data_IF_939236083957
#
_entry.id   IF_939236083957
#
_cell.length_a   1.000
_cell.length_b   1.000
_cell.length_c   1.000
_cell.angle_alpha   90.00
_cell.angle_beta   90.00
_cell.angle_gamma   90.00
#
_symmetry.space_group_name_H-M   'P 1'
#
loop_
_entity.id
_entity.type
_entity.pdbx_description
1 polymer ?
#
# COMPACT_ATOMS: atom_id res chain seq x y z
N UNK A 1 -8.43 -22.36 -4.20
CA UNK A 1 -9.01 -22.35 -3.37
C UNK A 1 -10.58 -23.28 -3.02
N UNK A 2 -9.93 -24.30 -2.16
CA UNK A 2 -10.50 -25.86 -2.09
C UNK A 2 -12.31 -25.36 -1.11
N UNK A 3 -12.78 -25.08 -1.69
CA UNK A 3 -14.71 -24.73 -1.23
C UNK A 3 -14.63 -26.56 -1.27
N UNK A 4 -14.34 -27.30 -0.41
CA UNK A 4 -15.11 -28.14 0.15
C UNK A 4 -16.80 -28.07 0.63
N UNK A 5 -17.24 -28.52 -0.21
CA UNK A 5 -18.37 -28.34 -0.41
C UNK A 5 -19.09 -28.74 0.98
N UNK A 6 -19.17 -28.67 1.91
CA UNK A 6 -19.99 -28.97 3.42
C UNK A 6 -21.49 -29.15 2.95
N UNK A 7 -21.71 -30.70 3.26
CA UNK A 7 -23.10 -30.97 3.25
C UNK A 7 -23.82 -30.66 4.32
N UNK A 8 -25.64 -30.49 4.62
CA UNK A 8 -26.43 -31.00 5.96
C UNK A 8 -25.60 -32.41 6.83
N UNK A 9 -25.19 -33.17 6.03
CA UNK A 9 -24.62 -34.22 6.98
C UNK A 9 -23.66 -33.69 7.57
N UNK A 10 -22.59 -33.33 7.21
CA UNK A 10 -21.14 -32.99 8.14
C UNK A 10 -21.41 -32.33 8.86
N UNK A 11 -22.24 -30.49 8.30
CA UNK A 11 -22.92 -30.25 9.43
C UNK A 11 -23.54 -30.53 10.82
N UNK A 12 -24.41 -31.62 10.40
CA UNK A 12 -25.27 -32.56 11.37
C UNK A 12 -24.02 -33.03 12.76
N UNK A 13 -22.92 -33.42 12.02
CA UNK A 13 -21.42 -34.02 12.94
C UNK A 13 -20.72 -33.02 13.79
N UNK A 14 -20.57 -31.98 13.28
CA UNK A 14 -20.01 -30.77 13.70
C UNK A 14 -20.63 -29.90 14.49
N UNK A 15 -22.13 -30.23 14.82
CA UNK A 15 -22.83 -28.96 15.16
C UNK A 15 -23.65 -29.13 16.55
N UNK A 16 -23.54 -30.92 16.53
CA UNK A 16 -24.16 -32.06 17.14
C UNK A 16 -25.36 -31.75 17.16
N UNK A 17 -26.40 -31.38 15.97
CA UNK A 17 -28.01 -31.05 15.91
C UNK A 17 -28.13 -32.00 15.15
N UNK A 18 -29.77 -32.27 14.69
CA UNK A 18 -30.16 -33.26 14.33
C UNK A 18 -30.21 -32.16 13.06
N UNK A 19 -30.21 -33.57 11.98
CA UNK A 19 -30.50 -32.79 10.28
C UNK A 19 -31.38 -32.09 10.09
N UNK A 20 -32.70 -32.43 10.46
CA UNK A 20 -34.08 -31.99 10.25
C UNK A 20 -33.90 -30.55 10.92
N UNK A 21 -33.07 -30.16 11.98
CA UNK A 21 -33.11 -28.89 12.73
C UNK A 21 -32.26 -27.88 11.68
N UNK A 22 -31.01 -27.87 11.04
CA UNK A 22 -30.85 -27.76 9.99
C UNK A 22 -30.85 -27.29 9.18
N UNK A 23 -31.82 -28.30 8.60
CA UNK A 23 -32.72 -27.90 7.08
C UNK A 23 -33.57 -27.05 7.27
N UNK A 24 -34.53 -27.02 8.69
CA UNK A 24 -35.63 -26.15 9.18
C UNK A 24 -35.05 -24.93 9.35
N UNK A 25 -33.49 -24.41 10.05
CA UNK A 25 -32.68 -23.37 9.84
C UNK A 25 -32.35 -22.60 8.92
N UNK A 26 -32.19 -23.27 7.45
CA UNK A 26 -32.20 -23.04 5.93
C UNK A 26 -33.29 -22.97 5.33
N UNK A 27 -34.05 -23.37 5.40
CA UNK A 27 -35.34 -23.19 4.68
C UNK A 27 -36.13 -21.86 4.64
N UNK A 28 -34.98 -20.61 4.96
CA UNK A 28 -35.54 -19.66 4.08
C UNK A 28 -36.17 -18.66 5.41
N UNK A 29 -36.17 -19.37 6.75
CA UNK A 29 -36.35 -18.28 7.96
C UNK A 29 -35.40 -17.48 8.59
N UNK A 30 -35.05 -16.87 9.27
CA UNK A 30 -33.97 -15.91 9.71
C UNK A 30 -33.55 -16.83 10.92
N UNK A 31 -33.07 -17.77 10.96
CA UNK A 31 -32.25 -18.82 12.02
C UNK A 31 -31.87 -17.90 13.04
N UNK A 32 -31.81 -18.37 14.16
CA UNK A 32 -31.44 -18.18 16.24
C UNK A 32 -30.33 -17.82 15.85
N UNK A 33 -30.08 -16.82 16.39
CA UNK A 33 -28.62 -15.98 17.04
C UNK A 33 -27.69 -17.23 16.92
N UNK A 34 -27.68 -17.98 18.11
CA UNK A 34 -26.91 -19.26 18.04
C UNK A 34 -26.76 -20.31 17.32
N UNK A 35 -27.27 -20.46 16.70
CA UNK A 35 -27.23 -21.34 15.65
C UNK A 35 -26.27 -21.05 14.36
N UNK A 36 -26.69 -19.40 14.09
CA UNK A 36 -25.01 -18.70 13.47
C UNK A 36 -23.66 -18.15 13.82
N UNK A 37 -24.08 -18.44 15.24
CA UNK A 37 -22.67 -18.74 15.75
C UNK A 37 -21.78 -19.81 15.48
N UNK A 38 -23.11 -21.19 16.35
CA UNK A 38 -22.39 -22.67 16.31
C UNK A 38 -22.07 -22.59 14.70
N UNK A 39 -22.74 -22.49 13.79
CA UNK A 39 -22.46 -22.60 11.93
C UNK A 39 -21.05 -21.96 11.73
N UNK A 40 -20.73 -20.63 11.99
CA UNK A 40 -19.47 -19.75 11.82
C UNK A 40 -18.42 -20.90 12.78
N UNK A 41 -18.62 -21.15 13.77
CA UNK A 41 -17.44 -21.76 14.80
C UNK A 41 -16.86 -23.23 13.72
N UNK A 42 -18.03 -23.91 13.35
CA UNK A 42 -18.10 -25.56 12.88
C UNK A 42 -17.13 -25.14 11.41
N UNK A 43 -17.86 -24.57 10.27
CA UNK A 43 -17.06 -24.06 9.23
C UNK A 43 -15.42 -23.78 9.05
N UNK A 44 -15.66 -22.81 9.85
CA UNK A 44 -14.00 -21.57 10.16
C UNK A 44 -13.45 -22.33 10.97
N UNK A 45 -12.20 -23.20 10.30
CA UNK A 45 -11.43 -23.89 11.55
C UNK A 45 -10.04 -22.53 11.70
N UNK A 46 -9.93 -21.79 11.31
CA UNK A 46 -9.45 -20.75 11.65
C UNK A 46 -9.80 -19.85 12.32
N UNK A 47 -8.83 -19.53 13.65
CA UNK A 47 -8.94 -18.53 14.90
C UNK A 47 -9.44 -17.11 14.64
N UNK A 48 -8.06 -16.71 13.31
CA UNK A 48 -8.39 -15.49 13.39
C UNK A 48 -9.88 -15.03 12.12
N UNK A 49 -9.56 -15.79 11.50
CA UNK A 49 -10.71 -15.48 10.64
C UNK A 49 -12.24 -15.59 10.92
N UNK A 50 -12.49 -16.74 11.51
CA UNK A 50 -13.58 -16.98 12.91
C UNK A 50 -13.97 -15.63 13.22
N UNK A 51 -13.09 -14.96 14.30
CA UNK A 51 -13.47 -13.76 14.60
C UNK A 51 -14.03 -12.66 13.81
N UNK A 52 -13.46 -12.82 12.46
CA UNK A 52 -14.04 -11.24 11.44
C UNK A 52 -15.46 -11.99 10.55
N UNK A 53 -15.58 -13.31 10.53
CA UNK A 53 -16.61 -14.00 9.77
C UNK A 53 -17.90 -14.28 10.52
N UNK A 54 -17.19 -14.22 12.00
CA UNK A 54 -18.57 -13.66 13.11
C UNK A 54 -18.88 -12.60 13.41
N UNK A 55 -18.33 -11.57 13.32
CA UNK A 55 -18.91 -10.28 12.92
C UNK A 55 -19.65 -9.92 12.14
N UNK A 56 -19.27 -10.31 10.89
CA UNK A 56 -19.80 -10.00 9.71
C UNK A 56 -21.16 -11.07 9.22
N UNK A 57 -21.28 -12.13 9.98
CA UNK A 57 -22.74 -12.95 9.84
C UNK A 57 -22.84 -12.53 10.97
N UNK A 58 -22.91 -11.63 12.56
CA UNK A 58 -23.60 -11.17 13.47
C UNK A 58 -24.40 -9.53 12.67
N UNK A 59 -23.83 -9.10 12.04
CA UNK A 59 -24.22 -7.72 11.53
C UNK A 59 -25.19 -8.32 10.43
N UNK A 60 -25.05 -9.30 9.43
CA UNK A 60 -25.88 -9.51 8.82
C UNK A 60 -27.32 -10.02 9.35
N UNK A 61 -27.31 -10.89 10.28
CA UNK A 61 -28.31 -11.28 11.15
C UNK A 61 -29.29 -10.58 11.60
N UNK A 62 -28.41 -9.22 11.94
CA UNK A 62 -28.91 -7.85 13.00
C UNK A 62 -30.05 -7.21 11.97
N UNK A 63 -29.11 -6.98 10.63
CA UNK A 63 -29.70 -6.42 9.60
C UNK A 63 -31.04 -7.26 8.87
N UNK A 64 -30.91 -8.77 8.89
CA UNK A 64 -32.14 -9.29 9.12
C UNK A 64 -33.27 -9.21 9.81
N UNK A 65 -33.08 -9.13 10.88
CA UNK A 65 -33.87 -8.93 11.95
C UNK A 65 -35.01 -7.59 12.41
N UNK A 66 -34.02 -6.69 12.51
CA UNK A 66 -34.29 -5.03 12.14
C UNK A 66 -33.96 -4.74 10.57
N UNK A 67 -35.02 -4.91 9.57
CA UNK A 67 -34.96 -4.58 8.06
C UNK A 67 -34.81 -2.54 8.30
N UNK A 68 -33.99 -1.88 8.15
CA UNK A 68 -34.20 -0.77 8.18
C UNK A 68 -35.67 0.01 7.88
N UNK A 69 -36.49 0.25 8.31
CA UNK A 69 -37.97 1.05 8.05
C UNK A 69 -38.11 1.59 6.55
N UNK A 70 -38.91 0.86 5.57
CA UNK A 70 -38.99 1.19 4.24
C UNK A 70 -38.88 2.39 4.04
N UNK A 71 -38.32 2.81 3.00
CA UNK A 71 -38.37 3.93 2.30
C UNK A 71 -39.98 4.05 2.10
N UNK A 72 -40.49 5.43 1.61
CA UNK A 72 -41.62 5.59 0.87
C UNK A 72 -42.05 4.97 -0.51
N UNK A 73 -43.31 4.45 -0.62
CA UNK A 73 -43.22 3.99 -1.47
C UNK A 73 -43.41 4.54 -2.62
N UNK A 74 -42.09 4.66 -3.31
CA UNK A 74 -41.89 5.20 -4.74
C UNK A 74 -42.08 4.48 -5.73
N UNK A 75 -43.03 4.73 -6.50
CA UNK A 75 -43.65 4.67 -8.12
C UNK A 75 -42.69 3.40 -8.91
N UNK A 76 -43.32 2.75 -9.78
CA UNK A 76 -42.57 1.34 -10.10
C UNK A 76 -41.80 1.78 -11.09
N UNK A 77 -41.03 1.45 -10.94
CA UNK A 77 -40.20 1.48 -12.39
C UNK A 77 -40.26 1.59 -13.38
N UNK A 78 -40.60 2.22 -14.86
CA UNK A 78 -40.79 1.75 -16.07
C UNK A 78 -40.33 0.97 -16.18
N UNK A 79 -40.57 -0.01 -17.07
CA UNK A 79 -39.67 -1.48 -17.59
C UNK A 79 -38.10 -1.25 -18.04
N UNK A 80 -38.04 -0.09 -18.40
CA UNK A 80 -36.93 0.57 -19.22
C UNK A 80 -35.63 1.03 -18.12
N UNK A 81 -36.16 1.54 -16.73
CA UNK A 81 -35.15 1.40 -16.13
C UNK A 81 -34.78 0.36 -15.17
N UNK A 82 -35.68 -1.24 -15.01
CA UNK A 82 -35.45 -2.07 -14.63
C UNK A 82 -34.42 -2.78 -15.31
N UNK A 83 -34.58 -2.84 -16.73
CA UNK A 83 -33.54 -3.16 -17.78
C UNK A 83 -32.11 -2.59 -17.56
N UNK A 84 -32.05 -1.37 -17.11
CA UNK A 84 -30.76 -0.45 -17.33
C UNK A 84 -30.35 -0.60 -16.22
N UNK A 85 -30.88 -0.98 -14.92
CA UNK A 85 -30.59 -1.38 -13.38
C UNK A 85 -30.19 -2.82 -13.30
N UNK A 86 -30.72 -4.10 -14.43
CA UNK A 86 -30.06 -5.36 -14.61
C UNK A 86 -28.84 -5.20 -15.09
N UNK A 87 -28.56 -4.52 -16.24
CA UNK A 87 -27.41 -4.32 -16.77
C UNK A 87 -26.47 -4.07 -16.38
N UNK A 88 -27.22 -2.81 -15.38
CA UNK A 88 -25.78 -2.35 -14.61
C UNK A 88 -24.94 -3.36 -13.94
N UNK A 89 -25.94 -3.79 -13.07
CA UNK A 89 -25.17 -5.12 -11.83
C UNK A 89 -24.57 -6.06 -12.37
N UNK A 90 -25.32 -6.53 -13.69
CA UNK A 90 -24.23 -7.53 -14.79
C UNK A 90 -22.87 -6.84 -14.92
N UNK A 91 -22.93 -4.95 -15.74
CA UNK A 91 -22.10 -5.01 -15.71
C UNK A 91 -20.47 -5.37 -14.85
N UNK A 92 -21.06 -4.32 -13.31
CA UNK A 92 -20.18 -4.09 -11.75
C UNK A 92 -19.73 -6.10 -11.38
N UNK A 93 -20.95 -7.02 -12.26
CA UNK A 93 -20.75 -8.61 -11.65
C UNK A 93 -19.01 -8.97 -12.62
N UNK A 94 -18.89 -8.39 -13.80
CA UNK A 94 -18.20 -8.83 -15.04
C UNK A 94 -17.13 -8.43 -14.48
N UNK A 95 -17.03 -6.93 -14.56
CA UNK A 95 -15.69 -6.32 -13.98
C UNK A 95 -15.03 -6.95 -12.85
N UNK A 96 -15.51 -7.31 -11.92
CA UNK A 96 -15.42 -8.05 -10.45
C UNK A 96 -14.71 -9.17 -10.75
N UNK A 97 -14.93 -9.86 -12.05
CA UNK A 97 -14.76 -11.38 -12.61
C UNK A 97 -13.61 -10.98 -13.45
N UNK A 98 -13.26 -9.89 -14.16
CA UNK A 98 -12.61 -9.91 -14.76
C UNK A 98 -11.39 -9.41 -13.94
N UNK A 99 -11.19 -8.74 -12.67
CA UNK A 99 -9.99 -8.31 -12.29
C UNK A 99 -9.44 -9.52 -11.50
N UNK A 100 -10.65 -10.76 -11.12
CA UNK A 100 -10.18 -12.24 -10.17
C UNK A 100 -9.47 -12.80 -11.46
N UNK A 101 -9.62 -13.00 -13.15
CA UNK A 101 -8.75 -12.84 -13.81
C UNK A 101 -7.31 -12.75 -14.32
N UNK A 102 -7.40 -11.22 -13.98
CA UNK A 102 -6.21 -10.77 -14.06
C UNK A 102 -5.43 -11.04 -12.76
N UNK A 103 -6.12 -10.95 -11.62
CA UNK A 103 -4.83 -11.69 -10.54
C UNK A 103 -4.43 -13.17 -10.95
N UNK A 104 -5.33 -13.98 -11.63
CA UNK A 104 -4.83 -14.96 -11.90
C UNK A 104 -4.05 -15.27 -13.30
N UNK A 105 -4.29 -14.80 -14.13
CA UNK A 105 -2.89 -13.98 -15.14
C UNK A 105 -1.52 -13.76 -14.80
N UNK A 106 -1.81 -12.67 -13.65
CA UNK A 106 -0.67 -12.25 -12.80
C UNK A 106 -0.04 -13.71 -11.94
N UNK A 107 -0.84 -14.21 -11.45
CA UNK A 107 -0.28 -15.34 -10.49
C UNK A 107 0.49 -16.64 -11.48
N UNK A 108 0.07 -17.32 -12.77
CA UNK A 108 0.05 -17.74 -13.50
C UNK A 108 1.54 -17.37 -14.56
N UNK A 109 1.65 -16.37 -14.73
CA UNK A 109 3.15 -15.51 -15.13
C UNK A 109 4.24 -15.97 -14.10
N UNK A 110 3.86 -15.24 -13.02
CA UNK A 110 4.90 -15.67 -12.28
C UNK A 110 5.10 -16.57 -11.85
N UNK A 111 4.57 -17.70 -11.97
CA UNK A 111 4.76 -19.49 -11.84
C UNK A 111 6.02 -19.39 -13.11
N UNK A 112 5.24 -19.19 -14.31
CA UNK A 112 6.10 -19.50 -15.93
C UNK A 112 7.62 -18.86 -15.64
N UNK A 113 7.97 -17.52 -15.23
CA UNK A 113 9.12 -17.07 -14.79
C UNK A 113 10.44 -18.03 -13.91
N UNK A 114 9.62 -18.38 -12.85
CA UNK A 114 9.86 -18.74 -11.61
C UNK A 114 10.65 -20.71 -12.46
N UNK A 115 9.81 -21.22 -12.76
CA UNK A 115 9.75 -22.42 -13.78
C UNK A 115 10.96 -22.58 -14.40
N UNK A 116 10.87 -21.69 -15.38
CA UNK A 116 11.77 -20.87 -16.23
C UNK A 116 13.37 -21.13 -16.06
N UNK A 117 13.27 -20.10 -14.78
CA UNK A 117 14.57 -19.71 -13.91
C UNK A 117 15.10 -21.04 -13.22
N UNK A 118 14.26 -22.03 -13.02
CA UNK A 118 14.52 -23.49 -12.62
C UNK A 118 14.75 -23.99 -13.28
N UNK A 119 14.48 -24.13 -14.51
CA UNK A 119 15.11 -25.12 -15.83
C UNK A 119 16.21 -24.44 -16.33
N UNK A 120 16.82 -22.75 -16.67
CA UNK A 120 18.10 -22.46 -16.78
C UNK A 120 19.02 -22.88 -15.25
N UNK A 121 18.70 -22.76 -14.10
CA UNK A 121 20.01 -23.58 -13.04
C UNK A 121 19.90 -24.75 -12.88
N UNK A 122 18.82 -25.79 -13.30
CA UNK A 122 19.03 -26.94 -13.46
C UNK A 122 20.10 -26.91 -14.91
N UNK A 123 20.03 -26.86 -16.08
CA UNK A 123 20.92 -26.70 -16.96
C UNK A 123 22.23 -26.68 -17.17
N UNK A 124 22.50 -25.40 -15.92
CA UNK A 124 23.94 -25.01 -15.60
C UNK A 124 24.12 -26.39 -14.99
N UNK A 125 23.59 -26.37 -13.58
CA UNK A 125 23.97 -27.59 -12.69
C UNK A 125 24.00 -29.09 -13.54
N UNK A 126 23.54 -29.28 -14.47
CA UNK A 126 23.61 -30.89 -15.78
C UNK A 126 25.00 -30.49 -16.71
N UNK A 127 24.91 -29.00 -16.75
CA UNK A 127 26.70 -28.83 -17.62
C UNK A 127 27.85 -28.89 -16.95
N UNK A 128 27.55 -28.65 -15.63
CA UNK A 128 28.61 -28.66 -14.44
C UNK A 128 28.92 -30.14 -14.23
N UNK A 129 27.93 -30.65 -14.10
CA UNK A 129 27.94 -32.23 -13.40
C UNK A 129 28.62 -32.74 -14.36
N UNK A 130 28.28 -32.47 -15.81
CA UNK A 130 28.74 -33.19 -17.14
C UNK A 130 30.40 -33.53 -16.91
N UNK A 131 31.00 -32.57 -16.52
CA UNK A 131 32.52 -32.18 -16.70
C UNK A 131 33.64 -33.29 -15.41
N UNK A 132 32.77 -33.60 -14.85
CA UNK A 132 33.03 -34.52 -13.57
C UNK A 132 32.46 -35.87 -13.62
N UNK A 133 34.09 -36.60 -13.94
CA UNK A 133 34.07 -38.56 -14.64
C UNK A 133 32.96 -39.48 -13.33
N UNK A 134 32.60 -38.80 -12.24
CA UNK A 134 32.49 -39.75 -11.05
C UNK A 134 30.91 -39.57 -10.44
N UNK A 135 30.53 -38.59 -11.34
CA UNK A 135 29.08 -37.95 -11.13
C UNK A 135 27.74 -38.56 -11.81
N UNK A 136 27.76 -39.99 -11.94
CA UNK A 136 27.11 -40.47 -13.54
C UNK A 136 25.58 -40.69 -12.61
N UNK A 137 25.49 -41.28 -11.58
CA UNK A 137 24.50 -41.10 -10.32
C UNK A 137 24.14 -39.73 -10.07
N UNK A 138 24.10 -38.94 -10.02
CA UNK A 138 23.45 -37.51 -9.77
C UNK A 138 23.03 -36.77 -11.35
N UNK A 139 23.83 -37.14 -12.36
CA UNK A 139 23.38 -36.61 -13.38
C UNK A 139 21.89 -37.43 -13.81
N UNK A 140 22.02 -38.26 -13.56
CA UNK A 140 20.67 -39.18 -13.99
C UNK A 140 19.91 -38.17 -12.99
N UNK A 141 19.72 -38.24 -11.55
CA UNK A 141 18.86 -37.68 -11.29
C UNK A 141 18.36 -35.63 -11.66
N UNK A 142 19.39 -35.29 -11.89
CA UNK A 142 19.08 -34.15 -12.25
C UNK A 142 18.53 -33.98 -14.01
N UNK A 143 19.12 -34.90 -14.52
CA UNK A 143 18.29 -34.91 -15.90
C UNK A 143 16.94 -35.23 -16.05
N UNK A 144 16.17 -36.07 -14.50
CA UNK A 144 15.13 -36.56 -14.61
C UNK A 144 14.24 -35.08 -13.89
N UNK A 145 14.95 -34.83 -12.97
CA UNK A 145 14.49 -33.30 -13.04
C UNK A 145 14.13 -31.93 -13.62
N UNK A 146 15.22 -32.36 -14.25
CA UNK A 146 15.22 -30.99 -15.82
C UNK A 146 13.83 -31.41 -16.73
N UNK A 147 13.93 -33.02 -16.95
CA UNK A 147 12.31 -33.21 -17.65
C UNK A 147 11.31 -32.89 -17.17
N UNK A 148 11.16 -33.22 -15.68
CA UNK A 148 10.19 -33.13 -15.06
C UNK A 148 9.59 -31.77 -14.97
N UNK A 149 10.85 -30.93 -14.61
CA UNK A 149 10.47 -29.33 -14.90
C UNK A 149 10.33 -28.31 -16.31
N UNK A 150 10.64 -28.88 -17.10
CA UNK A 150 10.48 -28.43 -18.68
C UNK A 150 8.93 -29.37 -19.06
N UNK A 151 8.46 -30.62 -18.22
CA UNK A 151 6.79 -30.33 -18.70
C UNK A 151 6.09 -30.02 -17.86
N UNK A 152 6.54 -29.39 -16.72
CA UNK A 152 5.95 -28.27 -15.29
C UNK A 152 5.66 -26.85 -16.27
N UNK A 153 6.47 -26.54 -16.99
CA UNK A 153 6.62 -25.49 -17.73
C UNK A 153 6.06 -25.32 -19.00
N UNK A 154 5.85 -26.50 -19.68
CA UNK A 154 4.74 -26.66 -20.95
C UNK A 154 3.56 -26.76 -20.17
N UNK A 155 2.98 -27.27 -19.57
CA UNK A 155 1.70 -27.36 -18.68
C UNK A 155 1.04 -25.95 -18.06
N UNK A 156 2.48 -25.36 -17.68
CA UNK A 156 2.09 -24.15 -16.88
C UNK A 156 1.96 -22.78 -18.40
N UNK A 157 2.89 -23.11 -19.21
CA UNK A 157 2.32 -22.33 -20.64
C UNK A 157 0.99 -22.37 -21.33
N UNK A 158 0.58 -23.85 -21.47
CA UNK A 158 -0.46 -23.55 -21.93
C UNK A 158 -1.67 -23.17 -21.38
N UNK A 159 -1.86 -23.83 -19.30
CA UNK A 159 -2.64 -22.84 -18.68
C UNK A 159 -2.47 -21.36 -18.46
N UNK A 160 -1.21 -20.82 -19.23
CA UNK A 160 -1.68 -19.46 -19.05
C UNK A 160 -2.17 -19.06 -20.62
N UNK A 161 -2.09 -19.62 -22.09
CA UNK A 161 -2.59 -19.28 -22.84
C UNK A 161 -4.38 -19.61 -22.96
N UNK A 162 -5.03 -20.30 -22.00
CA UNK A 162 -6.12 -20.51 -21.59
C UNK A 162 -6.63 -19.30 -20.87
N UNK A 163 -5.88 -18.93 -19.84
CA UNK A 163 -6.56 -17.70 -19.09
C UNK A 163 -6.17 -16.98 -20.21
N UNK A 164 -5.22 -16.62 -20.58
CA UNK A 164 -5.03 -14.95 -22.04
C UNK A 164 -6.46 -15.02 -22.96
N UNK A 165 -6.72 -16.47 -23.49
CA UNK A 165 -8.30 -16.74 -23.87
C UNK A 165 -9.49 -16.06 -23.25
N UNK A 166 -9.62 -16.65 -22.18
CA UNK A 166 -10.73 -16.33 -21.09
C UNK A 166 -10.53 -14.94 -21.11
N UNK A 167 -9.58 -14.34 -20.42
CA UNK A 167 -9.69 -12.88 -20.38
C UNK A 167 -9.74 -11.86 -21.62
N UNK A 168 -10.01 -12.27 -22.83
CA UNK A 168 -10.00 -11.88 -23.95
C UNK A 168 -11.50 -11.70 -24.19
N UNK A 169 -12.04 -13.19 -24.03
CA UNK A 169 -13.65 -13.31 -23.67
C UNK A 169 -13.87 -12.39 -22.82
N UNK A 170 -13.73 -12.49 -22.05
CA UNK A 170 -14.57 -11.42 -20.68
C UNK A 170 -14.73 -10.08 -20.85
N UNK A 171 -13.41 -9.50 -21.58
CA UNK A 171 -13.49 -8.18 -22.22
C UNK A 171 -14.28 -7.94 -22.97
N UNK A 172 -14.25 -8.98 -24.42
CA UNK A 172 -15.27 -8.76 -25.19
C UNK A 172 -16.58 -8.62 -24.42
N UNK A 173 -16.97 -9.50 -24.18
CA UNK A 173 -18.72 -9.45 -23.22
C UNK A 173 -18.42 -8.48 -22.59
N UNK A 174 -17.57 -7.41 -21.85
CA UNK A 174 -17.74 -6.07 -21.02
C UNK A 174 -18.52 -4.77 -22.21
N UNK A 175 -17.40 -5.25 -23.31
CA UNK A 175 -17.81 -3.93 -24.69
C UNK A 175 -19.06 -3.99 -24.71
N UNK A 176 -19.42 -5.43 -25.18
CA UNK A 176 -20.84 -5.62 -25.54
C UNK A 176 -21.99 -4.88 -24.75
N UNK A 177 -21.89 -5.37 -23.45
CA UNK A 177 -22.88 -4.59 -22.67
C UNK A 177 -22.50 -3.35 -22.24
N UNK A 178 -21.87 -2.71 -22.31
CA UNK A 178 -21.27 -1.01 -22.11
C UNK A 178 -22.22 -1.06 -23.59
N UNK A 179 -22.30 -1.26 -24.88
CA UNK A 179 -22.75 -0.93 -25.95
C UNK A 179 -24.21 -0.78 -25.68
N UNK A 180 -24.84 -1.77 -24.77
CA UNK A 180 -25.78 -2.50 -25.09
C UNK A 180 -26.60 -1.40 -23.57
N UNK A 181 -25.75 -0.99 -22.73
CA UNK A 181 -25.90 0.31 -21.90
C UNK A 181 -26.24 1.62 -22.59
N UNK A 182 -25.07 1.53 -23.49
CA UNK A 182 -25.46 3.08 -24.62
C UNK A 182 -26.54 2.94 -25.19
N UNK A 183 -27.05 2.00 -25.46
CA UNK A 183 -28.41 1.81 -26.64
C UNK A 183 -29.29 2.18 -25.93
N UNK A 184 -29.69 0.98 -24.48
CA UNK A 184 -30.46 1.64 -23.45
C UNK A 184 -30.58 2.86 -23.05
N UNK A 185 -29.58 3.60 -22.60
CA UNK A 185 -29.79 5.15 -22.25
C UNK A 185 -29.67 6.30 -23.63
N UNK A 186 -29.63 5.53 -24.74
CA UNK A 186 -29.93 6.63 -26.07
C UNK A 186 -31.25 6.30 -26.33
N UNK A 187 -31.89 5.18 -25.72
CA UNK A 187 -33.28 4.93 -26.31
C UNK A 187 -34.33 5.25 -25.12
N UNK A 188 -33.77 5.95 -23.94
CA UNK A 188 -34.39 6.10 -23.26
C UNK A 188 -34.98 8.32 -23.51
N UNK A 189 -35.92 7.94 -23.26
CA UNK A 189 -36.71 9.54 -23.69
C UNK A 189 -35.86 10.90 -22.58
N UNK A 190 -34.94 11.81 -23.04
CA UNK A 190 -33.78 12.50 -22.11
C UNK A 190 -34.50 13.66 -21.27
N UNK A 191 -36.18 13.70 -21.18
CA UNK A 191 -36.82 14.72 -20.76
C UNK A 191 -37.68 13.89 -19.25
N UNK A 192 -36.98 12.54 -19.24
CA UNK A 192 -37.94 11.90 -17.88
C UNK A 192 -36.96 11.52 -16.08
N UNK A 193 -35.79 12.22 -17.02
CA UNK A 193 -35.23 12.78 -15.41
C UNK A 193 -35.12 13.64 -15.11
N UNK A 194 -35.11 14.79 -16.17
CA UNK A 194 -35.55 16.42 -15.23
C UNK A 194 -36.87 16.98 -15.40
N UNK A 195 -38.35 16.36 -15.83
CA UNK A 195 -39.67 16.25 -15.54
C UNK A 195 -40.32 15.55 -14.39
N UNK A 196 -39.16 14.60 -13.70
CA UNK A 196 -40.19 13.58 -12.75
C UNK A 196 -40.05 13.87 -11.34
N UNK A 197 -39.15 15.47 -11.35
CA UNK A 197 -40.08 16.12 -10.11
C UNK A 197 -41.29 16.47 -10.41
N UNK A 198 -42.38 15.73 -9.90
CA UNK A 198 -43.60 16.25 -10.49
C UNK A 198 -43.54 17.96 -9.31
N UNK A 199 -44.38 18.70 -9.58
CA UNK A 199 -44.65 20.13 -9.21
C UNK A 199 -44.87 19.56 -7.73
N UNK A 200 -45.37 18.92 -7.33
CA UNK A 200 -45.51 18.28 -5.66
C UNK A 200 -44.76 17.93 -4.82
N UNK A 201 -43.48 17.57 -5.08
CA UNK A 201 -42.41 16.47 -4.65
C UNK A 201 -40.92 17.04 -4.19
N UNK A 202 -41.09 18.35 -4.45
CA UNK A 202 -39.59 19.38 -4.66
C UNK A 202 -39.50 19.41 -3.28
N UNK A 203 -38.43 19.47 -2.47
CA UNK A 203 -38.83 20.17 -0.56
C UNK A 203 -39.19 21.58 -1.66
N UNK A 204 -39.66 22.75 -0.26
CA UNK A 204 -40.64 23.49 -0.40
C UNK A 204 -39.29 24.48 -0.95
N UNK A 205 -38.14 24.55 -0.89
CA UNK A 205 -37.23 25.26 -1.16
C UNK A 205 -36.48 25.31 -2.66
N UNK A 206 -37.00 24.40 -2.93
CA UNK A 206 -36.76 24.37 -4.46
C UNK A 206 -37.93 23.92 -5.44
N UNK A 207 -38.99 24.87 -5.15
CA UNK A 207 -40.91 24.86 -5.63
C UNK A 207 -39.88 26.63 -7.06
N UNK A 208 -40.52 26.73 -8.16
CA UNK A 208 -40.07 27.47 -8.99
C UNK A 208 -40.89 28.68 -8.30
N UNK A 209 -42.07 28.65 -7.53
CA UNK A 209 -42.22 30.22 -6.86
C UNK A 209 -41.39 30.35 -6.12
N UNK A 210 -40.68 29.76 -5.32
CA UNK A 210 -39.88 30.23 -3.84
C UNK A 210 -38.70 30.89 -4.62
N UNK A 211 -38.11 30.40 -5.92
CA UNK A 211 -37.33 30.67 -6.93
C UNK A 211 -37.49 32.20 -7.16
N UNK A 212 -38.68 32.62 -7.14
CA UNK A 212 -39.11 33.80 -8.05
C UNK A 212 -39.33 34.70 -7.12
N UNK A 213 -39.65 34.29 -6.00
CA UNK A 213 -39.94 35.35 -4.65
C UNK A 213 -38.16 35.85 -3.80
N UNK A 214 -37.26 34.91 -4.06
CA UNK A 214 -36.22 35.37 -3.47
C UNK A 214 -34.42 35.14 -4.23
N UNK A 215 -34.18 35.60 -5.37
CA UNK A 215 -33.35 35.14 -6.68
C UNK A 215 -32.18 34.85 -5.72
N UNK A 216 -31.69 35.87 -4.01
CA UNK A 216 -30.40 35.50 -3.83
C UNK A 216 -30.49 34.31 -2.90
N UNK A 217 -31.24 33.92 -2.67
CA UNK A 217 -31.80 32.63 -2.09
C UNK A 217 -31.33 31.51 -2.64
N UNK A 218 -31.97 31.44 -4.05
CA UNK A 218 -31.84 30.17 -4.92
C UNK A 218 -30.62 30.33 -5.46
N UNK A 219 -29.87 31.42 -5.68
CA UNK A 219 -28.36 31.49 -6.03
C UNK A 219 -27.69 30.86 -4.77
N UNK A 220 -27.76 30.91 -3.43
CA UNK A 220 -26.98 30.44 -2.08
C UNK A 220 -27.08 28.80 -2.21
N UNK A 221 -28.67 28.15 -2.35
CA UNK A 221 -28.91 26.45 -2.83
C UNK A 221 -28.40 26.25 -4.01
N UNK A 222 -28.38 26.86 -4.99
CA UNK A 222 -27.95 26.24 -6.11
C UNK A 222 -26.31 25.83 -6.20
N UNK A 223 -25.56 27.17 -5.38
CA UNK A 223 -24.24 27.13 -5.25
C UNK A 223 -24.16 25.60 -4.14
N UNK A 224 -24.77 25.49 -3.10
CA UNK A 224 -24.38 24.90 -2.12
C UNK A 224 -24.73 22.70 -2.57
N UNK A 225 -25.55 23.02 -3.29
CA UNK A 225 -25.90 21.67 -4.31
C UNK A 225 -24.85 21.14 -5.49
N UNK A 226 -24.30 22.61 -6.40
CA UNK A 226 -22.99 22.11 -6.99
C UNK A 226 -21.89 21.97 -5.87
N UNK A 227 -21.63 22.49 -4.96
CA UNK A 227 -20.76 21.97 -4.44
C UNK A 227 -20.01 20.59 -3.52
N UNK A 228 -21.82 20.49 -3.07
CA UNK A 228 -22.11 19.33 -2.58
C UNK A 228 -22.00 18.29 -3.93
N UNK A 229 -22.77 18.75 -4.73
CA UNK A 229 -22.28 17.60 -5.91
C UNK A 229 -21.43 17.37 -6.65
N UNK A 230 -19.90 18.39 -6.00
CA UNK A 230 -18.53 18.20 -6.32
C UNK A 230 -17.80 17.72 -5.94
N UNK A 231 -18.01 17.66 -4.02
CA UNK A 231 -17.63 16.62 -3.63
C UNK A 231 -17.77 15.37 -3.58
N UNK A 232 -19.25 15.09 -3.96
CA UNK A 232 -19.86 13.45 -4.42
C UNK A 232 -19.12 12.79 -4.79
N UNK A 233 -18.88 14.14 -6.10
CA UNK A 233 -17.93 13.33 -7.43
C UNK A 233 -16.24 13.11 -6.99
N UNK A 234 -15.65 13.90 -6.23
CA UNK A 234 -14.63 13.48 -5.75
C UNK A 234 -14.12 12.19 -5.22
N UNK A 235 -15.80 11.92 -4.09
CA UNK A 235 -15.77 10.68 -3.38
C UNK A 235 -16.09 9.63 -4.76
N UNK A 236 -16.68 10.06 -5.77
CA UNK A 236 -16.81 9.05 -6.64
C UNK A 236 -15.31 8.44 -7.33
N UNK A 237 -15.04 9.72 -7.85
CA UNK A 237 -13.83 9.47 -8.80
C UNK A 237 -12.58 8.53 -7.99
N UNK A 238 -12.67 8.84 -6.41
CA UNK A 238 -11.72 8.49 -5.39
C UNK A 238 -12.37 6.67 -5.36
N UNK A 239 -13.41 6.59 -5.31
CA UNK A 239 -14.23 4.81 -5.13
C UNK A 239 -14.02 4.79 -6.62
N UNK A 240 -13.92 5.07 -7.68
CA UNK A 240 -14.40 4.77 -9.27
C UNK A 240 -12.75 4.72 -9.62
N UNK A 241 -11.68 5.05 -9.19
CA UNK A 241 -10.61 4.99 -9.24
C UNK A 241 -10.08 3.55 -9.03
N UNK A 242 -9.79 2.46 -10.14
CA UNK A 242 -9.44 1.45 -9.91
C UNK A 242 -7.98 1.52 -9.45
N UNK A 243 -7.92 0.87 -7.90
CA UNK A 243 -6.78 0.96 -6.64
C UNK A 243 -5.42 1.41 -7.61
N UNK A 244 -4.94 1.90 -7.39
CA UNK A 244 -3.97 3.03 -8.13
C UNK A 244 -2.92 1.68 -9.09
N UNK A 245 -2.79 1.33 -10.37
CA UNK A 245 -1.70 0.39 -10.67
C UNK A 245 -0.60 0.77 -9.68
N UNK A 246 -0.15 1.77 -9.25
CA UNK A 246 0.66 2.01 -8.59
C UNK A 246 1.15 0.87 -7.21
N UNK A 247 0.16 0.74 -6.48
CA UNK A 247 -0.35 0.00 -5.33
C UNK A 247 -0.02 -1.87 -5.99
N UNK A 248 -0.55 -2.16 -6.77
CA UNK A 248 0.91 -3.76 -6.63
C UNK A 248 2.12 -3.60 -7.45
N UNK A 249 2.29 -2.14 -7.81
CA UNK A 249 3.73 -1.74 -7.78
C UNK A 249 4.85 -1.38 -6.02
N UNK A 250 3.55 -1.31 -4.88
CA UNK A 250 4.46 -1.28 -3.69
C UNK A 250 4.72 -2.66 -3.18
N UNK A 251 4.51 -4.11 -3.58
CA UNK A 251 5.85 -4.75 -3.27
C UNK A 251 6.88 -4.38 -3.39
N UNK A 252 7.15 -4.04 -4.75
CA UNK A 252 8.59 -3.60 -5.41
C UNK A 252 9.47 -2.52 -4.78
N UNK A 253 8.00 -1.35 -4.54
CA UNK A 253 8.96 0.14 -3.95
C UNK A 253 9.36 -0.06 -2.94
N UNK A 254 8.74 -0.65 -2.11
CA UNK A 254 9.30 -0.77 -0.64
C UNK A 254 10.54 -1.19 -0.66
N UNK A 255 11.22 -2.06 -1.28
CA UNK A 255 12.83 -2.59 -1.86
C UNK A 255 13.36 -1.29 -2.17
N UNK A 256 13.24 -0.77 -3.54
CA UNK A 256 14.01 0.53 -3.66
C UNK A 256 13.91 1.96 -2.49
N UNK A 257 12.79 1.93 -2.13
CA UNK A 257 12.87 3.15 -0.92
C UNK A 257 13.66 2.77 0.46
N UNK A 258 14.16 1.50 0.46
CA UNK A 258 14.97 0.85 1.88
C UNK A 258 16.21 1.35 1.03
N UNK A 259 16.49 0.81 -0.40
CA UNK A 259 17.64 1.02 -0.96
C UNK A 259 18.34 2.62 -0.97
N UNK A 260 17.28 3.46 -1.16
CA UNK A 260 17.30 4.75 -1.29
C UNK A 260 17.74 5.36 -0.35
N UNK A 261 16.78 5.00 1.09
CA UNK A 261 17.29 5.60 2.53
C UNK A 261 18.28 5.33 2.95
N UNK A 262 18.65 3.64 3.02
CA UNK A 262 19.88 3.13 3.17
C UNK A 262 21.32 3.79 2.43
N UNK A 263 21.41 4.39 1.11
CA UNK A 263 21.82 5.01 0.53
C UNK A 263 22.51 6.53 0.46
N UNK A 264 21.44 7.25 1.20
CA UNK A 264 21.68 8.20 1.85
C UNK A 264 22.39 8.00 3.53
N UNK A 265 21.90 7.43 4.09
CA UNK A 265 22.34 7.28 5.56
C UNK A 265 24.02 6.43 5.14
N UNK A 266 24.18 5.57 4.29
CA UNK A 266 25.29 5.19 3.80
C UNK A 266 26.39 6.45 3.92
N UNK A 267 25.90 7.46 2.54
CA UNK A 267 26.28 8.54 2.11
C UNK A 267 26.63 9.57 3.11
N UNK A 268 25.92 9.56 4.36
CA UNK A 268 26.16 11.13 5.54
C UNK A 268 26.98 9.93 6.65
N UNK A 269 27.32 8.80 6.50
CA UNK A 269 28.18 8.17 7.48
C UNK A 269 29.76 8.41 6.62
N UNK A 270 29.76 8.04 5.44
CA UNK A 270 31.05 8.26 4.64
C UNK A 270 31.72 9.24 5.21
N UNK A 271 30.57 10.22 4.47
CA UNK A 271 31.19 12.27 4.81
C UNK A 271 31.55 12.27 5.99
N UNK A 272 30.78 11.76 7.19
CA UNK A 272 31.10 11.76 8.98
C UNK A 272 32.51 11.42 8.99
N UNK A 273 32.83 9.92 8.75
CA UNK A 273 33.77 9.18 8.93
C UNK A 273 35.11 9.88 8.11
N UNK A 274 35.12 10.45 6.57
CA UNK A 274 35.98 10.92 5.81
C UNK A 274 36.30 12.03 6.48
N UNK A 275 35.58 13.33 7.33
CA UNK A 275 36.19 14.31 7.70
C UNK A 275 36.42 14.02 8.85
N UNK A 276 36.22 13.17 10.20
CA UNK A 276 36.63 12.59 11.41
C UNK A 276 37.99 12.46 11.03
N UNK A 277 38.66 11.28 9.93
CA UNK A 277 39.63 10.89 9.60
C UNK A 277 40.47 11.69 9.05
N UNK A 278 39.93 12.79 8.01
CA UNK A 278 40.92 13.75 7.47
C UNK A 278 41.43 14.61 9.14
N UNK A 279 40.67 14.91 9.93
CA UNK A 279 40.77 15.74 10.64
C UNK A 279 41.68 15.25 11.76
N UNK A 280 41.28 13.78 12.30
CA UNK A 280 42.19 13.49 12.75
C UNK A 280 43.90 13.24 12.21
N UNK A 281 43.95 12.91 10.74
CA UNK A 281 44.96 12.72 10.04
C UNK A 281 45.84 14.02 9.93
N UNK A 282 45.44 15.25 9.53
CA UNK A 282 46.11 16.68 9.68
C UNK A 282 46.38 17.18 10.88
N UNK A 283 45.71 16.62 12.30
CA UNK A 283 46.54 16.76 13.27
C UNK A 283 47.42 15.71 14.10
N UNK A 284 47.81 14.98 13.74
CA UNK A 284 48.55 14.02 14.06
C UNK A 284 49.43 13.69 13.28
N UNK A 285 49.62 13.20 12.04
CA UNK A 285 50.60 12.74 11.26
C UNK A 285 51.27 14.30 10.50
N UNK A 286 51.70 14.74 10.93
CA UNK A 286 52.23 16.15 10.28
C UNK A 286 53.23 16.38 9.54
N UNK A 287 53.52 14.99 8.95
CA UNK A 287 54.81 14.46 7.83
C UNK A 287 54.44 14.26 6.36
N UNK A 288 53.21 13.71 5.87
CA UNK A 288 52.93 13.21 5.03
C UNK A 288 52.35 13.50 3.92
N UNK A 289 51.60 14.71 3.09
CA UNK A 289 50.03 14.69 2.62
C UNK A 289 49.78 13.98 1.85
N UNK A 290 50.33 12.74 1.27
CA UNK A 290 49.74 11.49 0.20
C UNK A 290 48.40 10.89 1.34
N UNK A 291 48.73 10.70 2.28
CA UNK A 291 47.70 10.29 2.97
C UNK A 291 46.27 10.90 2.89
N UNK A 292 46.34 11.72 2.47
CA UNK A 292 44.51 13.31 2.62
C UNK A 292 43.83 12.38 1.58
N UNK A 293 44.32 11.95 0.42
CA UNK A 293 43.41 11.80 -0.78
C UNK A 293 42.28 10.77 -0.40
N UNK A 294 42.68 9.74 0.44
CA UNK A 294 41.36 8.76 0.99
C UNK A 294 40.77 9.33 2.02
N UNK A 295 40.82 9.74 2.71
CA UNK A 295 39.59 10.36 3.22
C UNK A 295 38.41 11.73 2.42
N UNK A 296 39.14 12.00 1.54
CA UNK A 296 38.72 13.52 0.69
C UNK A 296 38.07 12.37 -0.57
N UNK A 297 38.29 11.42 -1.09
CA UNK A 297 37.63 10.05 -1.88
C UNK A 297 36.01 9.61 -0.88
N UNK A 298 36.17 9.34 0.14
CA UNK A 298 35.44 9.22 0.89
C UNK A 298 34.25 10.18 1.09
N UNK A 299 35.26 11.08 1.27
CA UNK A 299 33.72 12.24 1.08
C UNK A 299 33.44 12.57 0.18
N UNK A 300 33.59 12.58 -0.90
CA UNK A 300 33.13 12.50 -2.59
C UNK A 300 32.31 11.65 -2.53
N UNK A 301 32.26 10.50 -2.35
CA UNK A 301 31.65 9.15 -2.59
C UNK A 301 30.41 9.13 -1.43
N UNK A 302 30.21 9.92 -0.46
CA UNK A 302 29.22 9.92 0.33
C UNK A 302 28.45 11.16 -0.12
N UNK A 303 29.11 12.04 -0.74
CA UNK A 303 28.36 13.17 -1.57
C UNK A 303 27.69 12.70 -3.17
N UNK A 304 28.21 11.89 -3.50
CA UNK A 304 27.70 10.67 -4.68
C UNK A 304 26.56 10.51 -4.27
N UNK A 305 26.60 9.37 -3.19
CA UNK A 305 25.04 8.93 -2.46
C UNK A 305 24.46 9.52 -2.20
N UNK A 306 24.67 10.69 -1.27
CA UNK A 306 23.51 11.77 -0.94
C UNK A 306 23.07 12.66 -1.83
N UNK A 307 23.58 12.94 -2.89
CA UNK A 307 22.68 13.27 -4.40
C UNK A 307 21.54 12.24 -5.38
N UNK A 308 21.63 11.10 -4.84
CA UNK A 308 20.98 9.99 -5.26
C UNK A 308 21.21 10.14 -6.54
N UNK A 309 22.49 9.62 -7.23
CA UNK A 309 22.57 9.62 -8.94
C UNK A 309 22.03 8.18 -9.33
N UNK A 310 21.12 6.93 -8.29
CA UNK A 310 20.39 6.33 -8.82
C UNK A 310 19.04 6.44 -9.75
N UNK A 311 18.81 7.62 -9.30
CA UNK A 311 17.58 7.90 -10.13
C UNK A 311 17.84 8.56 -11.28
N UNK A 312 19.18 9.47 -11.58
CA UNK A 312 19.31 9.86 -12.79
C UNK A 312 19.91 8.70 -13.67
N UNK A 313 20.62 7.65 -12.78
CA UNK A 313 21.17 6.85 -13.85
C UNK A 313 19.94 5.67 -14.43
N UNK A 314 18.81 5.36 -13.32
CA UNK A 314 17.31 4.77 -13.58
C UNK A 314 16.94 4.93 -14.66
N UNK A 315 16.92 6.74 -14.66
CA UNK A 315 15.66 7.01 -15.65
C UNK A 315 16.25 6.85 -16.90
N UNK A 316 17.86 6.61 -16.70
CA UNK A 316 18.75 6.73 -18.01
C UNK A 316 19.08 4.92 -18.71
N UNK A 317 19.38 4.60 -18.02
CA UNK A 317 20.07 3.03 -18.14
C UNK A 317 18.65 2.09 -18.61
N UNK A 318 17.02 2.81 -17.60
CA UNK A 318 16.19 2.30 -18.19
C UNK A 318 15.07 2.36 -19.87
N UNK A 319 15.03 3.69 -20.04
CA UNK A 319 14.62 3.97 -21.39
C UNK A 319 15.72 2.93 -22.88
N UNK A 320 17.24 3.20 -22.62
CA UNK A 320 18.17 2.33 -23.12
C UNK A 320 17.87 0.89 -23.03
N UNK A 321 17.58 0.03 -21.83
CA UNK A 321 17.46 -1.00 -21.41
C UNK A 321 16.44 -1.35 -22.29
N UNK A 322 14.90 -0.86 -21.58
CA UNK A 322 13.55 -0.75 -22.40
C UNK A 322 13.85 -0.54 -24.55
N UNK A 323 14.85 0.28 -24.97
CA UNK A 323 14.77 0.44 -26.29
C UNK A 323 15.87 -1.26 -26.57
N UNK A 324 16.37 -1.45 -25.88
CA UNK A 324 17.27 -3.04 -26.47
C UNK A 324 15.90 -4.19 -26.20
N UNK A 325 14.79 -3.74 -25.57
CA UNK A 325 13.82 -4.53 -25.24
C UNK A 325 12.83 -4.50 -26.33
N UNK A 326 12.26 -3.29 -26.81
CA UNK A 326 11.02 -2.86 -27.31
C UNK A 326 11.36 -1.86 -28.57
N UNK A 327 11.11 -2.16 -29.94
CA UNK A 327 11.11 -1.27 -31.05
C UNK A 327 10.72 -0.18 -30.60
N UNK A 328 9.34 0.87 -29.88
CA UNK A 328 8.81 1.37 -29.93
C UNK A 328 9.70 3.03 -29.77
N UNK A 329 10.15 3.32 -30.78
CA UNK A 329 10.89 5.18 -30.08
C UNK A 329 9.74 5.93 -30.00
N UNK A 330 9.54 6.26 -28.75
CA UNK A 330 9.25 7.34 -28.19
C UNK A 330 10.43 8.24 -27.54
N UNK A 331 10.69 9.52 -28.19
CA UNK A 331 11.27 10.60 -27.38
C UNK A 331 10.74 10.65 -26.11
N UNK A 332 11.41 10.31 -25.50
CA UNK A 332 11.40 10.55 -23.90
C UNK A 332 11.64 12.41 -23.50
N UNK A 333 10.98 13.09 -23.12
CA UNK A 333 11.32 14.60 -22.76
C UNK A 333 11.76 14.35 -21.08
N UNK A 334 12.79 14.57 -21.21
CA UNK A 334 12.86 15.10 -19.52
C UNK A 334 12.41 16.06 -18.96
N UNK A 335 11.53 15.65 -18.39
CA UNK A 335 10.96 16.87 -17.68
C UNK A 335 11.59 16.49 -16.11
N UNK A 336 12.45 17.14 -16.07
CA UNK A 336 13.19 17.34 -14.55
C UNK A 336 12.84 18.75 -14.02
N UNK A 337 11.58 18.31 -12.90
CA UNK A 337 10.95 19.14 -11.99
C UNK A 337 12.23 19.79 -11.25
N UNK A 338 12.36 21.32 -11.31
CA UNK A 338 13.19 22.14 -10.88
C UNK A 338 13.56 22.09 -9.11
N UNK A 339 12.27 21.52 -8.91
CA UNK A 339 12.07 21.26 -6.87
C UNK A 339 12.16 20.29 -6.99
N UNK A 340 12.53 19.07 -7.79
CA UNK A 340 13.26 17.69 -6.68
C UNK A 340 14.77 17.65 -7.30
N UNK A 341 15.24 18.93 -8.26
CA UNK A 341 16.65 19.12 -8.29
C UNK A 341 17.34 19.75 -7.02
N UNK A 342 16.44 21.12 -6.92
CA UNK A 342 16.27 21.92 -5.44
C UNK A 342 16.43 20.99 -4.41
N UNK A 343 15.53 20.42 -4.05
CA UNK A 343 15.65 19.55 -2.66
C UNK A 343 16.82 18.26 -2.85
N UNK A 344 17.15 17.73 -3.79
CA UNK A 344 18.39 16.69 -3.79
C UNK A 344 19.83 18.18 -3.52
N UNK A 345 19.84 18.99 -4.44
CA UNK A 345 21.44 19.98 -4.04
C UNK A 345 20.79 20.05 -2.32
N UNK A 346 19.65 20.61 -1.67
CA UNK A 346 19.80 20.98 -0.75
C UNK A 346 20.08 19.83 0.38
N UNK A 347 20.23 18.48 0.14
CA UNK A 347 20.29 17.90 1.31
C UNK A 347 22.18 17.74 1.49
N UNK A 348 23.33 17.86 0.53
CA UNK A 348 24.56 17.96 0.48
C UNK A 348 25.27 18.92 1.38
N UNK A 349 24.51 20.20 1.98
CA UNK A 349 24.89 21.29 2.81
C UNK A 349 24.27 21.12 4.70
N UNK A 350 22.98 20.17 4.45
CA UNK A 350 23.08 19.39 5.67
C UNK A 350 24.15 18.43 6.06
N UNK A 351 24.11 17.55 5.22
CA UNK A 351 25.48 15.75 5.57
C UNK A 351 26.34 16.99 5.89
N UNK A 352 27.05 18.49 5.23
CA UNK A 352 28.26 18.92 5.72
C UNK A 352 28.01 19.46 6.69
N UNK A 353 26.75 19.94 7.45
CA UNK A 353 26.93 20.52 8.59
C UNK A 353 26.98 19.47 9.39
N UNK A 354 26.51 18.60 9.23
CA UNK A 354 26.51 17.01 10.00
C UNK A 354 28.20 16.68 10.10
N UNK A 355 28.90 16.48 9.46
CA UNK A 355 30.15 16.28 9.22
C UNK A 355 30.55 17.08 10.16
N UNK A 356 30.68 18.45 9.84
CA UNK A 356 31.07 20.08 11.19
C UNK A 356 31.09 19.57 12.25
N UNK A 357 30.03 19.15 12.55
CA UNK A 357 29.54 18.77 14.01
C UNK A 357 30.51 17.60 14.41
N UNK A 358 30.54 16.86 13.86
CA UNK A 358 31.52 15.68 13.96
C UNK A 358 33.14 16.08 14.09
N UNK A 359 33.60 16.73 13.59
CA UNK A 359 34.72 17.69 13.71
C UNK A 359 34.73 18.48 14.29
N UNK A 360 33.74 19.07 15.09
CA UNK A 360 33.90 20.10 15.94
C UNK A 360 33.77 19.17 17.50
N UNK A 361 32.89 18.22 17.38
CA UNK A 361 32.71 17.08 18.82
C UNK A 361 34.27 16.37 19.29
N UNK A 362 34.87 15.97 18.17
CA UNK A 362 36.25 15.00 17.65
C UNK A 362 37.73 16.18 18.42
N UNK A 363 37.47 17.66 17.99
CA UNK A 363 38.16 18.50 18.30
C UNK A 363 37.69 19.37 19.72
N UNK A 364 36.50 19.16 20.11
CA UNK A 364 36.53 19.64 21.57
C UNK A 364 36.66 18.49 22.72
N UNK A 365 36.58 17.14 22.23
CA UNK A 365 37.04 16.31 22.98
C UNK A 365 38.64 16.62 23.54
N UNK A 366 39.75 17.04 22.54
CA UNK A 366 41.16 17.74 23.24
C UNK A 366 41.04 18.90 23.44
N UNK A 367 40.36 19.73 23.35
CA UNK A 367 40.56 21.66 23.38
C UNK A 367 39.26 22.05 24.07
N UNK A 368 38.11 21.70 24.55
CA UNK A 368 37.32 22.16 24.65
C UNK A 368 36.43 21.65 25.60
N UNK A 369 35.47 22.17 26.84
CA UNK A 369 34.72 21.45 27.92
C UNK A 369 33.62 20.57 27.10
N UNK A 370 33.17 19.25 27.93
CA UNK A 370 32.85 18.64 27.69
C UNK A 370 31.37 19.13 27.42
N UNK A 371 30.54 20.22 27.96
CA UNK A 371 28.93 20.51 28.07
C UNK A 371 28.96 21.35 26.29
N UNK A 372 30.25 21.19 25.77
CA UNK A 372 29.73 21.45 24.06
C UNK A 372 29.29 19.91 23.38
N UNK A 373 29.48 19.14 23.89
CA UNK A 373 28.96 17.63 23.54
C UNK A 373 27.27 17.63 23.43
N UNK A 374 27.14 18.03 24.68
CA UNK A 374 25.59 18.29 24.50
C UNK A 374 24.83 18.90 23.77
N UNK A 375 25.59 20.26 22.82
CA UNK A 375 24.97 20.50 22.21
C UNK A 375 25.08 20.22 20.51
N UNK A 376 26.71 19.79 20.52
CA UNK A 376 26.61 19.66 18.52
C UNK A 376 26.22 17.92 18.40
N UNK A 377 25.86 17.12 19.44
CA UNK A 377 25.36 15.58 19.18
C UNK A 377 23.78 16.02 18.57
N UNK A 378 23.10 15.92 19.48
CA UNK A 378 21.45 16.47 19.18
C UNK A 378 21.74 17.31 17.44
N UNK A 379 22.13 18.49 17.39
CA UNK A 379 22.36 19.21 16.45
C UNK A 379 23.21 18.26 15.13
N UNK A 380 23.82 17.40 14.82
CA UNK A 380 24.82 16.74 14.34
C UNK A 380 23.29 15.89 13.76
N UNK A 381 22.54 14.86 14.61
CA UNK A 381 21.54 14.32 14.83
C UNK A 381 20.47 14.62 14.05
N UNK A 382 20.19 15.73 14.46
CA UNK A 382 18.87 16.72 13.13
C UNK A 382 19.19 17.16 12.00
N UNK A 383 20.70 16.77 11.71
CA UNK A 383 21.18 17.34 10.77
C UNK A 383 21.40 16.18 9.72
N UNK A 384 21.74 15.10 10.32
CA UNK A 384 21.22 13.51 9.60
C UNK A 384 20.06 13.56 9.13
N UNK A 385 19.23 13.47 10.58
CA UNK A 385 17.71 13.11 9.96
C UNK A 385 17.33 13.65 8.87
N UNK A 386 17.53 15.22 8.58
CA UNK A 386 17.04 15.98 7.37
C UNK A 386 17.44 15.91 6.48
N UNK A 387 19.15 15.27 6.26
CA UNK A 387 19.70 14.91 5.02
C UNK A 387 19.46 13.58 4.38
N UNK A 388 18.94 12.28 5.52
CA UNK A 388 18.27 11.40 5.47
C UNK A 388 16.78 11.48 4.61
N UNK A 389 16.06 12.17 5.50
CA UNK A 389 14.54 11.87 5.18
C UNK A 389 14.12 12.88 4.45
N UNK A 390 14.79 14.00 4.54
CA UNK A 390 14.40 15.26 3.63
C UNK A 390 13.02 15.83 3.55
N UNK A 391 12.09 16.83 2.90
CA UNK A 391 11.26 17.63 3.15
C UNK A 391 9.90 16.07 2.30
N UNK A 392 10.25 14.79 2.49
CA UNK A 392 9.22 13.82 2.09
C UNK A 392 8.64 13.59 2.82
N UNK A 393 7.56 14.23 3.15
CA UNK A 393 6.35 13.41 3.71
C UNK A 393 5.65 11.95 3.54
N UNK A 394 6.09 11.31 2.37
CA UNK A 394 5.58 9.95 2.34
C UNK A 394 6.59 9.42 3.01
N UNK A 395 8.47 9.77 3.05
CA UNK A 395 9.28 8.79 3.20
C UNK A 395 9.04 8.98 5.19
N UNK A 396 8.86 10.34 5.72
CA UNK A 396 8.60 10.21 6.97
C UNK A 396 7.34 9.60 7.73
N UNK A 397 6.21 10.02 6.67
CA UNK A 397 5.18 8.76 7.48
C UNK A 397 5.49 7.61 7.62
N UNK A 398 6.39 6.71 6.53
CA UNK A 398 6.73 5.18 6.96
C UNK A 398 7.63 4.94 7.45
N UNK A 399 8.67 6.33 7.70
CA UNK A 399 10.07 5.29 8.73
C UNK A 399 9.94 6.17 10.08
N UNK A 400 9.11 7.01 10.26
CA UNK A 400 8.38 7.95 11.79
C UNK A 400 7.72 6.44 12.33
N UNK A 401 7.16 5.58 12.04
CA UNK A 401 7.16 4.24 13.37
C UNK A 401 7.67 3.37 13.24
N UNK A 402 8.85 3.43 12.22
CA UNK A 402 10.03 2.39 12.52
C UNK A 402 11.45 3.05 13.41
N UNK A 403 11.19 4.60 13.44
CA UNK A 403 11.94 5.46 14.40
C UNK A 403 11.56 4.91 15.61
N UNK A 404 10.07 5.21 16.01
CA UNK A 404 9.56 5.28 17.18
C UNK A 404 10.08 3.85 18.14
N UNK A 405 9.54 2.72 17.03
CA UNK A 405 10.02 1.63 17.59
C UNK A 405 11.22 1.16 18.04
N UNK A 406 12.24 1.90 17.09
CA UNK A 406 13.69 1.22 16.74
C UNK A 406 14.19 2.16 18.87
N UNK A 407 13.74 3.27 18.50
CA UNK A 407 14.15 4.32 20.22
C UNK A 407 13.08 3.78 21.15
N UNK A 408 12.49 3.03 21.40
CA UNK A 408 11.66 2.42 22.41
C UNK A 408 12.52 1.53 22.91
N UNK A 409 13.26 0.74 21.65
CA UNK A 409 14.42 -0.62 21.96
C UNK A 409 15.41 0.20 22.94
N UNK A 410 16.31 1.56 22.57
CA UNK A 410 17.14 1.87 22.67
C UNK A 410 17.03 2.13 24.27
N UNK A 411 15.46 2.75 24.34
CA UNK A 411 15.14 3.37 25.33
C UNK A 411 15.41 2.54 27.17
N UNK A 412 15.51 1.20 26.83
CA UNK A 412 15.56 0.53 28.37
C UNK A 412 17.46 0.43 28.60
N UNK A 413 18.19 1.33 27.45
CA UNK A 413 20.13 1.09 28.01
C UNK A 413 19.66 2.53 28.37
N UNK A 414 19.32 3.48 28.31
CA UNK A 414 19.27 4.74 28.81
C UNK A 414 19.47 4.84 30.04
N UNK A 415 20.71 5.22 31.33
CA UNK A 415 20.46 5.23 32.44
C UNK A 415 19.30 5.99 32.83
N UNK A 416 18.53 5.13 33.91
CA UNK A 416 17.31 5.83 34.56
C UNK A 416 17.89 7.52 35.18
N UNK A 417 17.07 8.25 34.45
CA UNK A 417 17.55 9.39 35.14
C UNK A 417 17.13 9.62 36.97
N UNK A 418 17.79 10.46 37.44
CA UNK A 418 17.98 10.47 39.02
C UNK A 418 16.48 10.20 39.40
N UNK A 419 16.12 9.34 40.52
CA UNK A 419 15.04 9.17 40.82
C UNK A 419 14.61 10.81 40.75
N UNK A 420 13.20 11.48 40.44
CA UNK A 420 12.25 12.70 40.58
C UNK A 420 11.96 12.95 42.27
N UNK A 421 13.11 13.48 42.98
CA UNK A 421 12.90 13.38 44.27
C UNK A 421 11.21 13.54 44.51
N UNK A 422 10.83 12.59 45.04
CA UNK A 422 9.36 12.26 45.71
C UNK A 422 9.03 13.97 46.17
N UNK A 423 7.48 14.13 45.82
CA UNK A 423 7.18 15.26 46.01
C UNK A 423 6.84 15.31 47.39
N UNK A 424 7.61 16.47 47.65
CA UNK A 424 7.49 16.96 49.42
C UNK A 424 6.30 17.46 49.73
N UNK A 425 5.72 16.61 50.62
CA UNK A 425 4.95 17.14 51.97
C UNK A 425 3.64 17.74 51.04
N UNK A 426 2.38 17.37 50.81
CA UNK A 426 1.46 17.52 50.92
C UNK A 426 1.16 17.84 52.67
N UNK A 427 0.91 18.88 53.13
CA UNK A 427 0.58 19.36 54.59
C UNK A 427 -0.82 19.37 54.79
N UNK A 428 -1.41 18.68 55.39
CA UNK A 428 -2.63 18.51 55.90
C UNK A 428 -3.22 19.97 56.79
N UNK A 429 -4.12 20.21 55.83
CA UNK A 429 -5.03 21.28 55.95
C UNK A 429 -5.58 20.98 57.89
N UNK A 430 -5.40 21.14 58.76
CA UNK A 430 -6.20 20.96 59.65
C UNK A 430 -7.53 21.95 59.82
N UNK A 431 -8.50 21.33 59.85
CA UNK A 431 -10.10 21.68 59.82
C UNK A 431 -10.07 21.84 61.15
N UNK A 432 -10.44 23.11 61.65
CA UNK A 432 -10.78 24.02 63.09
C UNK A 432 -12.84 23.34 63.45
N UNK A 433 -12.78 23.26 64.41
CA UNK A 433 -14.23 22.66 64.48
C UNK A 433 -15.27 23.97 65.10
N UNK A 434 -16.33 24.71 65.00
CA UNK A 434 -17.08 25.44 65.57
C UNK A 434 -18.07 24.93 66.00
N UNK A 435 -17.96 25.71 67.32
CA UNK A 435 -18.91 24.92 68.58
C UNK A 435 -20.18 25.40 68.97
N UNK A 436 -21.20 25.51 68.82
CA UNK A 436 -22.73 25.14 68.38
C UNK A 436 -23.37 26.80 68.70
#
# INVERSE_FOLDING_TARGET
MDTHRVTVRTLAGLMHRGKSTISDNLDGRVPSRQFVVDLVTAVVKEPRKRELDLKRALALWEAANKPPASPPAHTQPSGGELAVRETQKELISLTHRAMDLERERAGTHQLVLLLMRLVATLQDEVARARELPDAHAKMAALEEQLHTARQELERAREAREMAEQLAARAQQQSISLQEELARLRAAAPPIAIALRLGPGDLPHELQEEYFLADPGRALRTAEALLSQGAERREELDDAIRPADPWQTRQVGGGWLLVALVLGRVLGCVLMMVGAGVHYALKTWVTSSPTWLGFPDLLVLVGIALLIDPWDILWDTVRPLALRVISDRHEPVLWQLSTEDVLTRVMRVPWAAAASAAVVLSLATVYWWPLWILIATVPASLGAVAYAVLGRNRPVIGRVAPMLSAGLALIRPLLPAGPPTSAPVGAVPRQTTPTKP
#
